data_IF_065186313886
#
_entry.id   IF_065186313886
#
_cell.length_a   1.000
_cell.length_b   1.000
_cell.length_c   1.000
_cell.angle_alpha   90.00
_cell.angle_beta   90.00
_cell.angle_gamma   90.00
#
_symmetry.space_group_name_H-M   'P 1'
#
loop_
_entity.id
_entity.type
_entity.pdbx_description
1 polymer ?
#
# COMPACT_ATOMS: atom_id res chain seq x y z
N UNK A 1 -51.00 46.43 -41.89
CA UNK A 1 -49.44 46.66 -41.45
C UNK A 1 -48.76 46.16 -42.19
N UNK A 2 -47.96 46.83 -42.91
CA UNK A 2 -46.95 46.77 -43.03
C UNK A 2 -45.98 45.99 -43.26
N UNK A 3 -45.13 45.22 -44.43
CA UNK A 3 -44.10 45.94 -44.85
C UNK A 3 -42.78 46.01 -44.53
N UNK A 4 -41.70 45.71 -44.91
CA UNK A 4 -40.44 46.54 -45.34
C UNK A 4 -39.26 45.56 -44.58
N UNK A 5 -38.56 44.91 -44.90
CA UNK A 5 -37.00 44.66 -45.52
C UNK A 5 -35.66 45.70 -45.03
N UNK A 6 -35.14 44.81 -45.20
CA UNK A 6 -33.14 45.49 -45.60
C UNK A 6 -33.00 45.55 -44.03
N UNK A 7 -31.61 45.39 -43.15
CA UNK A 7 -30.61 45.12 -44.82
C UNK A 7 -29.50 45.94 -43.22
N UNK A 8 -28.23 45.44 -43.01
CA UNK A 8 -27.15 45.81 -42.50
C UNK A 8 -26.10 44.99 -42.77
N UNK A 9 -25.70 44.83 -44.02
CA UNK A 9 -24.67 44.54 -44.13
C UNK A 9 -23.43 45.74 -44.30
N UNK A 10 -21.90 45.34 -44.03
CA UNK A 10 -21.14 46.04 -44.71
C UNK A 10 -20.86 47.41 -43.61
N UNK A 11 -19.58 47.30 -43.60
CA UNK A 11 -18.10 47.33 -44.00
C UNK A 11 -17.26 47.97 -43.40
N UNK A 12 -16.03 46.73 -43.05
CA UNK A 12 -14.55 47.05 -43.53
C UNK A 12 -13.56 48.11 -42.86
N UNK A 13 -12.67 48.04 -43.10
CA UNK A 13 -11.18 46.70 -43.58
C UNK A 13 -9.95 46.65 -42.77
N UNK A 14 -9.42 45.67 -43.38
CA UNK A 14 -7.88 45.73 -43.67
C UNK A 14 -6.74 45.73 -42.40
N UNK A 15 -5.88 44.66 -42.55
CA UNK A 15 -5.05 44.30 -43.49
C UNK A 15 -4.30 43.00 -42.92
N UNK A 16 -4.27 41.91 -43.69
CA UNK A 16 -2.87 41.01 -44.12
C UNK A 16 -2.57 40.10 -43.62
N UNK A 17 -1.87 39.02 -43.66
CA UNK A 17 -1.32 37.78 -43.86
C UNK A 17 -2.30 36.77 -43.02
N UNK A 18 -2.74 35.67 -43.89
CA UNK A 18 -2.74 34.61 -44.16
C UNK A 18 -1.58 34.13 -43.98
N UNK A 19 -1.84 32.90 -42.75
CA UNK A 19 -1.50 31.76 -42.50
C UNK A 19 -2.12 30.26 -42.30
N UNK A 20 -3.03 29.95 -43.25
CA UNK A 20 -3.42 29.05 -43.13
C UNK A 20 -2.60 27.27 -43.57
N UNK A 21 -2.30 26.97 -42.27
CA UNK A 21 -1.21 25.72 -42.15
C UNK A 21 -2.39 24.56 -42.14
N UNK A 22 -2.77 23.58 -43.07
CA UNK A 22 -3.30 22.84 -43.32
C UNK A 22 -2.18 21.35 -43.28
N UNK A 23 -2.75 20.16 -42.41
CA UNK A 23 -2.10 19.14 -42.01
C UNK A 23 -0.53 18.89 -42.62
N UNK A 24 -0.15 17.96 -42.14
CA UNK A 24 1.01 17.04 -42.46
C UNK A 24 2.47 17.18 -42.29
N UNK A 25 3.60 17.20 -41.43
CA UNK A 25 4.82 15.84 -41.64
C UNK A 25 5.49 16.18 -39.85
N UNK A 26 5.00 14.93 -38.96
CA UNK A 26 5.53 13.69 -39.27
C UNK A 26 7.38 14.15 -38.83
N UNK A 27 7.68 15.56 -37.98
CA UNK A 27 8.90 15.02 -37.25
C UNK A 27 9.24 15.40 -35.94
N UNK A 28 8.14 14.26 -35.51
CA UNK A 28 8.48 13.68 -34.26
C UNK A 28 9.35 12.11 -34.14
N UNK A 29 9.96 12.31 -35.10
CA UNK A 29 10.76 10.66 -35.36
C UNK A 29 11.46 10.31 -33.81
N UNK A 30 10.74 9.63 -33.48
CA UNK A 30 11.50 8.93 -32.30
C UNK A 30 12.36 8.43 -32.43
N UNK A 31 13.84 8.96 -32.17
CA UNK A 31 15.52 8.77 -31.76
C UNK A 31 15.02 7.58 -31.01
N UNK A 32 15.13 6.48 -31.53
CA UNK A 32 15.66 5.42 -30.39
C UNK A 32 16.67 5.79 -29.97
N UNK A 33 16.32 5.98 -28.60
CA UNK A 33 17.39 5.41 -27.13
C UNK A 33 18.10 4.83 -27.57
N UNK A 34 19.55 4.44 -28.19
CA UNK A 34 20.35 3.31 -28.24
C UNK A 34 20.29 3.07 -26.99
N UNK A 35 19.97 1.60 -26.86
CA UNK A 35 20.24 1.21 -25.67
C UNK A 35 21.45 0.67 -25.43
N UNK A 36 22.49 1.86 -24.61
CA UNK A 36 23.66 1.56 -24.46
C UNK A 36 23.98 0.90 -23.23
N UNK A 37 24.26 -0.19 -23.99
CA UNK A 37 24.50 -1.45 -22.93
C UNK A 37 25.32 -0.87 -21.97
N UNK A 38 24.62 -0.66 -20.59
CA UNK A 38 25.59 0.42 -19.43
C UNK A 38 26.79 -1.06 -19.08
N UNK A 39 27.95 -0.94 -19.74
CA UNK A 39 29.00 -1.76 -19.08
C UNK A 39 29.06 -1.96 -17.79
N UNK A 40 28.37 -3.42 -16.82
CA UNK A 40 28.47 -3.14 -15.32
C UNK A 40 29.77 -2.97 -15.08
N UNK A 41 30.26 -1.80 -14.59
CA UNK A 41 31.37 -1.25 -13.78
C UNK A 41 31.44 -2.04 -12.26
N UNK A 42 32.96 -2.60 -11.61
CA UNK A 42 32.63 -2.81 -10.60
C UNK A 42 31.94 -1.40 -9.60
N UNK A 43 31.66 -2.61 -8.58
CA UNK A 43 30.89 -1.46 -7.31
C UNK A 43 32.09 -0.79 -6.35
N UNK A 44 32.24 0.64 -6.06
CA UNK A 44 32.90 0.86 -5.06
C UNK A 44 32.35 0.19 -3.47
N UNK A 45 33.93 0.10 -3.19
CA UNK A 45 33.24 -0.50 -1.71
C UNK A 45 32.30 -0.21 -0.72
N UNK A 46 31.83 1.35 -0.23
CA UNK A 46 30.85 1.16 0.28
C UNK A 46 29.33 1.11 0.09
N UNK A 47 29.48 1.09 -1.79
CA UNK A 47 28.70 0.16 -2.32
C UNK A 47 28.28 -1.40 -2.62
N UNK A 48 29.23 -1.83 -2.40
CA UNK A 48 28.59 -3.47 -1.76
C UNK A 48 28.49 -3.12 -0.23
N UNK A 49 29.17 -2.14 0.33
CA UNK A 49 28.48 -2.77 1.63
C UNK A 49 26.64 -2.44 2.51
N UNK A 50 26.62 -1.32 1.43
CA UNK A 50 25.12 -0.94 1.35
C UNK A 50 24.77 -2.35 0.74
N UNK A 51 24.52 -2.80 -0.47
CA UNK A 51 24.11 -4.05 -0.70
C UNK A 51 24.40 -5.36 0.50
N UNK A 52 25.30 -5.17 0.86
CA UNK A 52 25.14 -6.60 2.61
C UNK A 52 24.63 -6.17 3.47
N UNK A 53 24.01 -4.62 4.01
CA UNK A 53 23.28 -4.05 4.63
C UNK A 53 21.70 -4.43 4.20
N UNK A 54 21.81 -4.16 2.84
CA UNK A 54 20.47 -4.31 2.74
C UNK A 54 19.95 -5.68 2.60
N UNK A 55 20.60 -6.91 2.48
CA UNK A 55 20.72 -8.18 2.38
C UNK A 55 20.26 -8.78 3.84
N UNK A 56 20.99 -7.89 4.69
CA UNK A 56 20.69 -8.32 6.43
C UNK A 56 19.69 -7.68 7.11
N UNK A 57 19.30 -6.65 6.19
CA UNK A 57 17.90 -6.49 6.61
C UNK A 57 16.55 -7.46 6.05
N UNK A 58 17.02 -7.74 4.85
CA UNK A 58 15.68 -8.64 4.21
C UNK A 58 15.64 -9.92 4.82
N UNK A 59 17.19 -10.40 5.50
CA UNK A 59 16.84 -11.72 6.16
C UNK A 59 16.54 -11.95 7.48
N UNK A 60 17.18 -10.63 8.34
CA UNK A 60 16.45 -10.27 9.90
C UNK A 60 14.90 -10.49 9.50
N UNK A 61 14.13 -10.04 9.21
CA UNK A 61 13.09 -9.04 9.38
C UNK A 61 11.73 -10.14 8.30
N UNK A 62 10.83 -10.36 8.53
CA UNK A 62 9.62 -10.89 7.86
C UNK A 62 9.15 -9.80 7.14
N UNK A 63 8.47 -8.84 7.98
CA UNK A 63 7.58 -8.02 7.09
C UNK A 63 8.65 -6.56 6.29
N UNK A 64 7.97 -6.55 4.96
CA UNK A 64 9.01 -5.53 4.64
C UNK A 64 7.68 -4.88 3.41
N UNK A 65 7.54 -3.37 4.17
CA UNK A 65 6.81 -2.19 3.01
C UNK A 65 7.83 -1.71 1.76
N UNK A 66 7.05 -1.59 1.03
CA UNK A 66 7.74 -0.69 -0.22
C UNK A 66 6.69 0.40 -0.40
N UNK A 67 7.94 1.71 -0.29
CA UNK A 67 7.17 2.94 0.15
C UNK A 67 7.42 3.85 -1.71
N UNK A 68 6.64 4.71 -2.35
CA UNK A 68 7.38 5.73 -2.80
C UNK A 68 6.79 6.93 -2.36
N UNK A 69 7.78 7.94 -2.29
CA UNK A 69 7.78 9.20 -1.51
C UNK A 69 8.11 10.33 -2.42
N UNK A 70 7.19 11.45 -2.19
CA UNK A 70 7.27 12.63 -2.78
C UNK A 70 7.36 13.78 -2.76
N UNK A 71 8.68 14.52 -2.55
CA UNK A 71 9.00 15.81 -2.25
C UNK A 71 8.19 16.23 -0.39
N UNK A 72 9.11 15.34 0.32
CA UNK A 72 9.26 15.22 1.97
C UNK A 72 10.20 16.32 2.20
N UNK A 73 9.48 16.94 3.47
CA UNK A 73 10.46 17.46 4.49
C UNK A 73 11.39 17.03 5.31
N UNK A 74 12.07 17.25 5.94
CA UNK A 74 12.70 16.34 7.25
C UNK A 74 12.10 16.62 8.63
N UNK A 75 11.16 17.27 8.60
CA UNK A 75 10.08 17.54 9.73
C UNK A 75 8.91 16.45 9.50
N UNK A 76 8.76 16.34 8.14
CA UNK A 76 7.54 15.26 7.93
C UNK A 76 8.49 13.37 8.11
N UNK A 77 9.40 13.72 7.79
CA UNK A 77 10.23 12.56 8.24
C UNK A 77 10.54 12.04 9.75
N UNK A 78 10.78 13.11 10.29
CA UNK A 78 11.05 12.69 11.57
C UNK A 78 9.63 12.44 12.46
N UNK A 79 8.46 13.20 12.02
CA UNK A 79 7.27 12.31 12.45
C UNK A 79 5.92 11.06 12.14
N UNK A 80 6.82 11.06 10.75
CA UNK A 80 6.67 9.50 10.21
C UNK A 80 7.70 8.46 11.00
N UNK A 81 9.22 8.47 11.20
CA UNK A 81 9.74 7.54 12.13
C UNK A 81 9.22 7.65 13.42
N UNK A 82 9.13 8.73 14.10
CA UNK A 82 8.35 8.97 15.42
C UNK A 82 6.60 8.15 15.72
N UNK A 83 6.52 8.04 14.97
CA UNK A 83 5.17 7.28 14.72
C UNK A 83 5.36 5.90 14.34
N UNK A 84 6.12 5.57 13.67
CA UNK A 84 6.53 3.85 13.61
C UNK A 84 7.43 3.34 14.50
N UNK A 85 8.05 3.75 15.16
CA UNK A 85 8.86 3.77 16.59
C UNK A 85 7.96 2.89 17.47
N UNK A 86 6.91 3.50 17.80
CA UNK A 86 5.63 2.68 18.64
C UNK A 86 5.56 0.91 18.62
N UNK A 87 5.74 0.53 17.75
CA UNK A 87 5.76 -0.80 16.83
C UNK A 87 7.38 -1.60 16.16
N UNK A 88 8.36 -0.88 17.15
CA UNK A 88 9.63 -1.07 16.70
C UNK A 88 10.20 -1.01 14.75
N UNK A 89 9.10 -0.34 13.95
CA UNK A 89 9.29 0.07 12.41
C UNK A 89 10.33 0.59 12.11
N UNK A 90 11.65 0.60 11.74
CA UNK A 90 12.60 1.40 11.03
C UNK A 90 11.94 1.37 9.75
N UNK A 91 12.16 3.19 9.05
CA UNK A 91 12.40 3.23 7.90
C UNK A 91 13.69 3.37 7.26
N UNK A 92 14.38 3.27 6.24
CA UNK A 92 15.40 3.25 5.78
C UNK A 92 14.96 3.73 3.79
N UNK A 93 15.85 4.27 3.58
CA UNK A 93 15.83 4.72 2.24
C UNK A 93 17.18 4.38 1.72
N UNK A 94 16.85 4.03 0.18
CA UNK A 94 17.78 3.08 -0.41
C UNK A 94 18.08 3.57 -1.70
N UNK A 95 18.90 3.64 -2.36
CA UNK A 95 18.95 3.83 -3.88
C UNK A 95 18.66 3.04 -4.38
N UNK A 96 17.71 2.92 -5.39
CA UNK A 96 16.88 1.89 -6.41
C UNK A 96 17.71 0.95 -7.28
N UNK A 97 18.88 1.22 -7.71
CA UNK A 97 19.88 1.28 -8.26
C UNK A 97 20.35 -0.23 -7.34
N UNK A 98 20.53 0.37 -6.16
CA UNK A 98 21.77 -0.72 -5.14
C UNK A 98 20.67 -1.91 -4.56
N UNK A 99 19.39 -1.76 -4.37
CA UNK A 99 18.23 -2.51 -4.20
C UNK A 99 17.97 -3.56 -4.69
N UNK A 100 17.57 -2.93 -6.18
CA UNK A 100 17.80 -4.02 -7.24
C UNK A 100 18.65 -5.08 -7.48
N UNK A 101 20.02 -4.81 -7.22
CA UNK A 101 21.00 -5.87 -7.11
C UNK A 101 21.13 -6.26 -6.18
N UNK A 102 20.93 -5.90 -4.58
CA UNK A 102 20.37 -6.41 -3.76
C UNK A 102 19.44 -7.78 -3.72
N UNK A 103 18.54 -7.58 -4.47
CA UNK A 103 17.67 -8.73 -5.08
C UNK A 103 17.59 -9.67 -6.13
N UNK A 104 18.67 -9.44 -6.68
CA UNK A 104 19.08 -10.15 -7.89
C UNK A 104 19.39 -11.48 -7.62
N UNK A 105 19.93 -11.54 -6.23
CA UNK A 105 20.70 -13.01 -5.41
C UNK A 105 20.13 -13.43 -4.27
N UNK A 106 18.55 -12.63 -3.96
CA UNK A 106 17.88 -13.60 -3.22
C UNK A 106 16.35 -14.05 -3.32
N UNK A 107 15.81 -14.72 -2.84
CA UNK A 107 14.49 -15.59 -3.32
C UNK A 107 13.30 -14.49 -3.32
N UNK A 108 13.63 -13.32 -3.30
CA UNK A 108 12.65 -12.02 -3.54
C UNK A 108 12.21 -11.61 -4.69
N UNK A 109 13.25 -11.72 -5.87
CA UNK A 109 12.99 -11.80 -7.24
C UNK A 109 11.93 -10.73 -8.07
N UNK A 110 10.56 -11.51 -7.34
CA UNK A 110 9.66 -10.55 -7.76
C UNK A 110 9.07 -9.43 -7.09
N UNK A 111 9.59 -8.81 -6.17
CA UNK A 111 9.71 -7.42 -5.76
C UNK A 111 10.35 -6.45 -6.68
N UNK A 112 11.23 -6.79 -7.27
CA UNK A 112 12.18 -5.79 -8.23
C UNK A 112 11.36 -4.85 -9.10
N UNK A 113 9.96 -5.55 -9.72
CA UNK A 113 9.15 -4.36 -10.13
C UNK A 113 8.57 -3.45 -9.65
N UNK A 114 8.62 -3.06 -8.42
CA UNK A 114 8.17 -2.29 -7.46
C UNK A 114 9.00 -1.19 -7.08
N UNK A 115 10.20 -1.53 -7.32
CA UNK A 115 11.43 -0.70 -7.31
C UNK A 115 11.54 0.16 -8.15
N UNK A 116 10.44 1.44 -8.38
CA UNK A 116 11.08 2.45 -9.36
C UNK A 116 10.55 4.03 -8.71
N UNK A 117 10.87 4.87 -9.31
CA UNK A 117 11.32 6.30 -8.36
C UNK A 117 12.08 6.37 -7.02
N UNK A 118 11.51 6.67 -6.41
CA UNK A 118 12.39 7.50 -4.95
C UNK A 118 11.76 6.65 -4.22
N UNK A 119 12.30 5.31 -3.40
CA UNK A 119 11.87 4.68 -3.00
C UNK A 119 12.63 4.61 -1.21
N UNK A 120 11.39 3.86 -0.45
CA UNK A 120 11.46 3.99 1.16
C UNK A 120 11.43 2.67 1.45
N UNK A 121 12.27 2.11 2.31
CA UNK A 121 11.51 0.41 3.07
C UNK A 121 11.00 0.72 4.29
N UNK A 122 10.15 0.34 4.66
CA UNK A 122 10.09 0.07 6.20
C UNK A 122 9.74 -1.59 6.22
N UNK A 123 10.98 -1.81 7.55
CA UNK A 123 10.81 -3.25 7.84
C UNK A 123 10.40 -3.63 8.79
N UNK A 124 9.71 -4.59 9.26
CA UNK A 124 9.86 -5.02 10.68
C UNK A 124 9.46 -6.50 10.84
N UNK A 125 10.30 -7.07 12.11
CA UNK A 125 10.55 -8.38 12.92
C UNK A 125 8.82 -9.00 13.10
N UNK A 126 7.31 -7.62 13.01
CA UNK A 126 6.36 -8.36 13.53
C UNK A 126 5.38 -7.89 12.69
N UNK A 127 4.44 -8.96 12.68
CA UNK A 127 3.07 -8.76 11.97
C UNK A 127 2.42 -7.40 12.04
N UNK A 128 2.42 -6.68 13.42
CA UNK A 128 1.58 -6.16 13.93
C UNK A 128 2.18 -4.29 13.25
N UNK A 129 3.41 -4.57 12.33
CA UNK A 129 3.58 -3.50 11.81
C UNK A 129 2.56 -3.06 10.70
N UNK A 130 2.01 -4.18 9.96
CA UNK A 130 0.97 -3.54 8.64
C UNK A 130 0.10 -2.41 9.05
N UNK A 131 -0.89 -2.28 10.09
CA UNK A 131 -1.79 -1.49 10.43
C UNK A 131 -1.24 -0.16 10.79
N UNK A 132 -0.15 -0.28 11.35
CA UNK A 132 0.62 1.38 11.32
C UNK A 132 0.91 1.65 10.36
N UNK A 133 1.45 1.15 9.54
CA UNK A 133 2.10 1.38 7.94
C UNK A 133 1.10 1.84 6.91
N UNK A 134 -0.46 1.34 7.72
CA UNK A 134 -1.35 2.12 6.83
C UNK A 134 -1.46 3.34 7.29
N UNK A 135 -1.71 3.89 8.64
CA UNK A 135 -2.49 4.77 9.40
C UNK A 135 -1.38 5.70 9.37
N UNK A 136 0.13 5.56 8.80
CA UNK A 136 0.54 6.58 8.37
C UNK A 136 0.44 7.00 6.71
N UNK A 137 0.44 6.29 6.06
CA UNK A 137 -0.04 6.13 4.76
C UNK A 137 -1.47 6.90 4.62
N UNK A 138 -2.00 7.27 5.33
CA UNK A 138 -3.26 7.77 5.68
C UNK A 138 -3.32 9.36 6.06
N UNK A 139 -2.41 9.45 7.08
CA UNK A 139 -2.07 10.40 7.45
C UNK A 139 -1.24 11.22 6.85
N UNK A 140 0.01 10.84 5.75
CA UNK A 140 0.90 11.60 4.76
C UNK A 140 0.34 11.26 3.61
N UNK A 141 -0.47 11.57 2.76
CA UNK A 141 -0.74 11.26 1.63
C UNK A 141 0.44 11.28 0.61
N UNK A 142 1.67 12.02 0.49
CA UNK A 142 3.05 11.96 -0.26
C UNK A 142 3.51 10.95 0.32
N UNK A 143 3.25 9.76 0.93
CA UNK A 143 3.86 8.43 0.90
C UNK A 143 2.74 7.31 0.10
N UNK A 144 3.29 6.83 -0.93
CA UNK A 144 2.52 6.60 -1.32
C UNK A 144 2.43 4.66 -1.25
N UNK A 145 1.76 4.05 -1.04
CA UNK A 145 2.38 2.32 -0.42
C UNK A 145 2.18 1.83 -1.83
N UNK A 146 3.06 1.02 -2.25
CA UNK A 146 3.20 0.32 -3.75
C UNK A 146 3.16 -0.90 -3.66
N UNK A 147 3.55 -1.77 -2.45
CA UNK A 147 3.43 -3.23 -1.95
C UNK A 147 4.43 -3.47 -1.06
N UNK A 148 4.32 -4.77 -0.43
CA UNK A 148 4.77 -4.95 0.60
C UNK A 148 5.21 -6.76 0.48
N UNK A 149 6.02 -7.49 1.16
CA UNK A 149 6.17 -8.80 1.45
C UNK A 149 5.96 -9.29 2.69
N UNK A 150 5.65 -10.40 3.09
CA UNK A 150 4.93 -11.19 4.22
C UNK A 150 5.18 -12.40 3.84
N UNK A 151 6.70 -12.49 4.98
CA UNK A 151 6.76 -14.62 4.64
C UNK A 151 6.91 -15.00 3.42
N UNK A 152 7.45 -14.18 2.25
CA UNK A 152 7.31 -14.80 1.22
C UNK A 152 6.62 -14.36 0.08
N UNK A 153 5.24 -13.74 0.55
CA UNK A 153 4.44 -13.78 -0.32
C UNK A 153 4.46 -12.21 -0.93
N UNK A 154 3.91 -12.13 -1.98
CA UNK A 154 3.83 -10.60 -2.23
C UNK A 154 2.55 -10.13 -2.16
N UNK A 155 2.58 -9.05 -1.55
CA UNK A 155 1.05 -8.04 -1.55
C UNK A 155 1.25 -6.88 -1.86
N UNK A 156 -0.11 -6.81 -2.57
CA UNK A 156 -0.67 -6.04 -3.46
C UNK A 156 -0.99 -4.57 -2.19
N UNK A 157 -1.43 -3.42 -2.36
CA UNK A 157 -1.91 -2.27 -1.79
C UNK A 157 -3.02 -2.60 -1.12
N UNK A 158 -3.87 -3.49 -1.68
CA UNK A 158 -5.45 -3.74 -1.36
C UNK A 158 -5.24 -4.93 -0.56
N UNK A 159 -4.26 -6.40 -0.99
CA UNK A 159 -3.97 -7.37 0.27
C UNK A 159 -3.56 -6.47 1.33
N UNK A 160 -2.57 -5.69 1.33
CA UNK A 160 -2.07 -5.00 2.54
C UNK A 160 -3.48 -4.93 3.21
N UNK A 161 -4.42 -4.07 2.99
CA UNK A 161 -5.17 -3.70 3.81
C UNK A 161 -6.13 -4.46 4.30
N UNK A 162 -6.20 -5.58 3.94
CA UNK A 162 -6.90 -6.43 4.20
C UNK A 162 -6.27 -7.45 5.09
N UNK A 163 -4.65 -7.60 5.05
CA UNK A 163 -4.20 -8.35 6.54
C UNK A 163 -3.96 -7.11 7.18
N UNK A 164 -3.97 -6.02 7.18
CA UNK A 164 -3.52 -5.20 8.26
C UNK A 164 -4.95 -4.81 8.89
N UNK A 165 -6.18 -5.07 8.45
CA UNK A 165 -7.40 -5.38 9.21
C UNK A 165 -7.74 -6.29 10.36
N UNK A 166 -6.53 -7.29 9.94
CA UNK A 166 -6.47 -8.56 10.90
C UNK A 166 -6.09 -8.67 12.65
N UNK A 167 -6.51 -8.76 13.44
CA UNK A 167 -6.52 -8.49 14.97
C UNK A 167 -4.84 -9.00 15.25
N UNK A 168 -4.02 -9.18 16.24
CA UNK A 168 -2.65 -9.89 16.35
C UNK A 168 -3.28 -10.94 16.64
N UNK A 169 -2.02 -11.85 16.76
CA UNK A 169 -2.49 -13.54 16.44
C UNK A 169 -2.85 -14.09 17.80
N UNK A 170 -3.01 -13.52 19.00
CA UNK A 170 -3.02 -13.49 20.25
C UNK A 170 -5.10 -13.25 20.34
N UNK A 171 -5.42 -12.87 19.64
CA UNK A 171 -6.42 -12.08 19.75
C UNK A 171 -7.33 -12.79 18.42
N UNK A 172 -6.71 -12.80 17.16
CA UNK A 172 -6.50 -14.19 16.45
C UNK A 172 -7.37 -15.40 17.41
N UNK A 173 -6.31 -16.13 17.99
CA UNK A 173 -6.98 -17.58 18.63
C UNK A 173 -7.88 -17.04 19.68
N UNK A 174 -7.70 -15.98 20.35
CA UNK A 174 -9.57 -15.81 21.06
C UNK A 174 -10.36 -16.11 19.88
N UNK A 175 -10.39 -15.39 19.04
CA UNK A 175 -11.77 -14.90 18.64
C UNK A 175 -11.82 -16.58 18.37
N UNK A 176 -11.35 -17.39 17.69
CA UNK A 176 -10.95 -18.96 17.11
C UNK A 176 -11.73 -19.68 18.54
N UNK A 177 -11.03 -19.82 19.58
CA UNK A 177 -11.55 -20.22 20.22
C UNK A 177 -12.95 -19.81 21.59
N UNK A 178 -13.41 -18.58 21.11
CA UNK A 178 -14.55 -17.69 21.38
C UNK A 178 -15.81 -18.58 20.49
N UNK A 179 -15.27 -18.45 19.41
CA UNK A 179 -16.18 -19.15 18.24
C UNK A 179 -16.74 -20.53 18.51
N UNK A 180 -15.80 -21.62 18.83
CA UNK A 180 -15.76 -23.16 18.98
C UNK A 180 -16.24 -22.74 20.31
N UNK A 181 -16.07 -22.24 21.64
CA UNK A 181 -16.56 -22.12 23.02
C UNK A 181 -18.30 -21.63 22.79
N UNK A 182 -18.53 -20.88 21.98
CA UNK A 182 -19.88 -20.43 21.25
C UNK A 182 -20.55 -21.71 20.88
N UNK A 183 -20.51 -22.14 20.13
CA UNK A 183 -20.65 -23.22 19.34
C UNK A 183 -21.07 -24.54 20.68
N UNK A 184 -20.28 -24.48 21.77
CA UNK A 184 -20.44 -25.56 22.84
C UNK A 184 -21.67 -25.29 23.69
N UNK A 185 -21.43 -24.25 23.95
CA UNK A 185 -22.41 -23.54 25.18
C UNK A 185 -23.76 -23.63 24.47
N UNK A 186 -24.18 -23.17 22.92
CA UNK A 186 -25.60 -23.22 22.39
C UNK A 186 -25.96 -24.51 21.99
N UNK A 187 -25.04 -25.42 21.90
CA UNK A 187 -25.91 -27.07 22.28
C UNK A 187 -26.10 -27.26 23.54
N UNK A 188 -25.11 -27.48 24.71
CA UNK A 188 -25.76 -27.31 26.17
C UNK A 188 -26.48 -26.56 26.37
N UNK A 189 -26.83 -25.44 25.92
CA UNK A 189 -28.37 -24.28 26.33
C UNK A 189 -29.47 -25.32 25.72
N UNK A 190 -29.38 -25.95 24.40
CA UNK A 190 -30.12 -26.37 23.68
C UNK A 190 -30.82 -27.94 24.29
N UNK A 191 -29.97 -28.57 25.04
CA UNK A 191 -29.91 -29.63 25.24
C UNK A 191 -30.92 -29.51 26.99
N UNK A 192 -30.25 -28.14 27.24
CA UNK A 192 -30.62 -27.84 29.11
C UNK A 192 -31.87 -27.18 29.19
N UNK A 193 -32.36 -26.66 28.36
CA UNK A 193 -33.31 -25.65 27.67
C UNK A 193 -35.03 -26.89 28.49
N UNK A 194 -35.02 -27.85 28.32
CA UNK A 194 -36.84 -28.65 28.36
C UNK A 194 -36.31 -28.90 29.82
N UNK A 195 -35.43 -28.79 30.57
CA UNK A 195 -34.85 -29.39 32.11
C UNK A 195 -35.37 -28.28 33.00
N UNK A 196 -34.81 -26.79 32.39
CA UNK A 196 -34.78 -25.51 32.79
C UNK A 196 -36.47 -25.07 32.95
N UNK A 197 -37.01 -24.95 31.70
CA UNK A 197 -38.13 -25.03 31.59
C UNK A 197 -39.42 -25.76 32.21
N UNK A 198 -39.20 -26.98 32.54
CA UNK A 198 -39.64 -27.99 34.18
C UNK A 198 -39.56 -27.52 35.66
N UNK A 199 -38.07 -27.24 36.05
CA UNK A 199 -37.93 -26.89 37.35
C UNK A 199 -38.91 -25.47 37.38
N UNK A 200 -38.71 -24.98 36.59
CA UNK A 200 -39.35 -22.73 36.39
C UNK A 200 -41.13 -23.18 36.93
N UNK A 201 -41.56 -23.98 36.07
CA UNK A 201 -42.89 -24.83 35.72
C UNK A 201 -43.26 -24.84 37.43
N UNK A 202 -42.81 -25.92 37.96
CA UNK A 202 -42.78 -26.42 39.20
C UNK A 202 -42.84 -25.64 40.35
N UNK A 203 -41.44 -24.68 40.21
CA UNK A 203 -40.96 -23.32 41.58
C UNK A 203 -42.64 -22.59 41.17
N UNK A 204 -43.13 -22.16 40.00
CA UNK A 204 -44.20 -21.46 39.90
C UNK A 204 -45.62 -22.06 40.53
N UNK A 205 -45.80 -23.26 40.89
CA UNK A 205 -47.26 -23.95 41.33
C UNK A 205 -46.83 -23.72 42.85
N UNK A 206 -45.88 -23.79 43.73
CA UNK A 206 -45.37 -24.25 44.69
C UNK A 206 -44.84 -22.73 45.34
N UNK A 207 -44.89 -21.63 44.84
CA UNK A 207 -45.26 -20.33 45.25
C UNK A 207 -46.86 -19.67 44.89
N UNK A 208 -47.34 -20.62 44.41
CA UNK A 208 -49.00 -19.78 44.08
C UNK A 208 -49.81 -20.20 45.48
N UNK A 209 -49.06 -21.35 46.17
CA UNK A 209 -49.63 -22.16 47.32
C UNK A 209 -49.51 -21.29 48.66
#
# INVERSE_FOLDING_TARGET
MMAINLGFSRFFPCNLSLFVRHESRSCFKNSPRKRIGVKKTPYSPHKVSLINEIRSIFNANRCLAVYHYSSMSTREWDQVRYQLDSKDVKVKIFPVRIARKALEDTSYTNIRSLFHGATAIAYSNTDEALPELLKVTRKEPKLLLLGGVLDNELLTPFSLKDVAGLPDVTVLHQQLLGILQSSAVSLSCVIGAPAGKLSFLLNSHVTEQ
#
